data_IF_206547911166
#
_entry.id   IF_206547911166
#
_cell.length_a   1.000
_cell.length_b   1.000
_cell.length_c   1.000
_cell.angle_alpha   90.00
_cell.angle_beta   90.00
_cell.angle_gamma   90.00
#
_symmetry.space_group_name_H-M   'P 1'
#
loop_
_entity.id
_entity.type
_entity.pdbx_description
1 polymer ?
#
# COMPACT_ATOMS: atom_id res chain seq x y z
N UNK A 1 33.72 -0.67 28.55
CA UNK A 1 32.59 -0.26 28.96
C UNK A 1 32.16 0.40 27.14
N UNK A 2 33.04 0.77 26.36
CA UNK A 2 32.45 0.98 24.71
C UNK A 2 31.90 -0.54 23.78
N UNK A 3 32.44 -1.99 24.17
CA UNK A 3 31.91 -2.74 23.69
C UNK A 3 30.34 -2.81 24.27
N UNK A 4 30.14 -2.67 25.49
CA UNK A 4 28.69 -2.68 25.70
C UNK A 4 27.67 -1.94 25.32
N UNK A 5 28.27 -0.60 25.17
CA UNK A 5 27.32 0.62 24.05
C UNK A 5 27.14 0.29 22.66
N UNK A 6 28.23 -0.45 22.07
CA UNK A 6 28.72 -1.02 20.80
C UNK A 6 27.40 -1.58 20.56
N UNK A 7 27.45 -2.86 21.63
CA UNK A 7 26.29 -3.87 21.56
C UNK A 7 25.18 -3.68 21.99
N UNK A 8 24.36 -2.57 22.53
CA UNK A 8 23.18 -1.89 22.71
C UNK A 8 22.94 -1.23 21.38
N UNK A 9 23.70 -0.50 20.69
CA UNK A 9 23.19 0.42 19.47
C UNK A 9 23.23 -0.79 18.28
N UNK A 10 23.80 -1.53 18.02
CA UNK A 10 23.56 -2.70 17.11
C UNK A 10 22.68 -3.51 17.36
N UNK A 11 22.36 -3.80 18.46
CA UNK A 11 20.87 -4.09 18.77
C UNK A 11 19.89 -3.47 18.73
N UNK A 12 19.66 -2.42 19.00
CA UNK A 12 18.67 -1.44 19.03
C UNK A 12 18.64 -1.31 17.13
N UNK A 13 19.80 -0.85 16.42
CA UNK A 13 19.73 -0.85 14.98
C UNK A 13 18.95 -2.06 14.20
N UNK A 14 19.30 -3.65 14.35
CA UNK A 14 18.75 -4.26 14.18
C UNK A 14 17.50 -4.77 14.51
N UNK A 15 16.60 -4.58 15.90
CA UNK A 15 15.59 -3.82 15.84
C UNK A 15 14.64 -3.05 15.22
N UNK A 16 15.28 -1.79 14.49
CA UNK A 16 14.59 -1.12 13.92
C UNK A 16 14.57 -1.86 12.45
N UNK A 17 15.45 -2.47 11.97
CA UNK A 17 15.31 -3.00 10.49
C UNK A 17 14.23 -3.85 10.37
N UNK A 18 14.49 -5.17 11.45
CA UNK A 18 12.89 -6.26 11.52
C UNK A 18 11.80 -5.44 12.00
N UNK A 19 11.83 -4.57 13.13
CA UNK A 19 10.49 -3.60 12.93
C UNK A 19 9.84 -3.07 11.48
N UNK A 20 10.85 -2.56 10.59
CA UNK A 20 10.74 -1.82 9.31
C UNK A 20 10.09 -2.82 8.10
N UNK A 21 10.67 -4.17 7.96
CA UNK A 21 10.38 -5.31 7.68
C UNK A 21 8.68 -6.08 7.99
N UNK A 22 8.82 -6.09 9.25
CA UNK A 22 7.68 -6.42 9.56
C UNK A 22 6.57 -5.08 9.25
N UNK A 23 6.34 -4.05 9.73
CA UNK A 23 5.48 -3.01 9.07
C UNK A 23 5.31 -3.08 7.60
N UNK A 24 5.99 -3.33 6.45
CA UNK A 24 6.36 -3.75 5.44
C UNK A 24 5.84 -4.61 4.96
N UNK A 25 5.85 -5.89 5.70
CA UNK A 25 4.79 -6.89 5.77
C UNK A 25 3.62 -6.74 5.30
N UNK A 26 2.82 -6.46 6.96
CA UNK A 26 1.87 -6.03 7.12
C UNK A 26 0.99 -5.54 6.38
N UNK A 27 1.66 -4.48 6.29
CA UNK A 27 1.09 -3.17 5.20
C UNK A 27 0.69 -3.63 3.64
N UNK A 28 1.71 -4.36 3.20
CA UNK A 28 1.76 -4.77 2.32
C UNK A 28 0.55 -7.11 1.38
N UNK A 29 0.13 -7.26 2.96
CA UNK A 29 -0.59 -8.24 2.77
C UNK A 29 -2.00 -7.53 3.18
N UNK A 30 -2.26 -6.19 4.24
CA UNK A 30 -3.39 -5.06 3.93
C UNK A 30 -3.56 -4.81 2.84
N UNK A 31 -3.02 -4.41 2.21
CA UNK A 31 -3.01 -3.75 0.39
C UNK A 31 -3.23 -4.87 -0.47
N UNK A 32 -3.02 -6.29 -0.23
CA UNK A 32 -3.30 -7.45 -1.38
C UNK A 32 -4.89 -7.00 -1.10
N UNK A 33 -5.48 -7.38 0.21
CA UNK A 33 -6.82 -7.71 0.63
C UNK A 33 -7.45 -6.66 -0.01
N UNK A 34 -6.90 -5.47 0.16
CA UNK A 34 -7.92 -4.47 -0.37
C UNK A 34 -7.83 -4.04 -1.78
N UNK A 35 -7.26 -4.32 -2.61
CA UNK A 35 -6.98 -3.69 -3.33
C UNK A 35 -7.81 -5.48 -4.51
N UNK A 36 -7.61 -6.28 -4.04
CA UNK A 36 -8.39 -7.65 -4.48
C UNK A 36 -10.30 -6.82 -4.19
N UNK A 37 -10.04 -6.39 -3.15
CA UNK A 37 -11.95 -6.08 -2.86
C UNK A 37 -12.26 -5.07 -3.72
N UNK A 38 -11.28 -3.91 -4.00
CA UNK A 38 -11.65 -2.82 -5.31
C UNK A 38 -11.73 -3.08 -6.49
N UNK A 39 -10.85 -5.00 -6.82
CA UNK A 39 -10.78 -5.27 -8.21
C UNK A 39 -11.85 -5.68 -8.30
N UNK A 40 -12.73 -6.66 -7.07
CA UNK A 40 -14.40 -7.04 -7.22
C UNK A 40 -15.19 -5.90 -7.89
N UNK A 41 -14.93 -4.73 -7.50
CA UNK A 41 -15.95 -3.94 -8.01
C UNK A 41 -15.72 -3.54 -9.06
N UNK A 42 -14.59 -3.85 -10.44
CA UNK A 42 -14.55 -3.55 -11.54
C UNK A 42 -15.73 -4.54 -12.27
N UNK A 43 -15.55 -5.67 -11.85
CA UNK A 43 -16.48 -6.69 -12.34
C UNK A 43 -18.49 -5.89 -12.73
N UNK A 44 -18.38 -5.09 -11.28
CA UNK A 44 -19.80 -4.27 -11.79
C UNK A 44 -19.59 -2.92 -11.70
N UNK A 45 -18.75 -2.06 -12.56
CA UNK A 45 -18.01 -0.83 -11.84
C UNK A 45 -19.32 0.43 -11.97
N UNK A 46 -21.10 0.25 -12.66
CA UNK A 46 -21.60 1.08 -12.73
C UNK A 46 -22.86 0.72 -11.25
N UNK A 47 -22.71 -0.34 -11.20
CA UNK A 47 -23.47 -0.59 -9.69
C UNK A 47 -22.71 -0.64 -8.03
N UNK A 48 -21.60 -0.89 -8.81
CA UNK A 48 -20.40 -0.63 -7.34
C UNK A 48 -19.87 0.25 -7.15
N UNK A 49 -19.63 1.55 -7.86
CA UNK A 49 -19.38 2.68 -7.90
C UNK A 49 -18.79 3.24 -7.38
N UNK A 50 -19.92 3.58 -6.17
CA UNK A 50 -20.21 3.81 -4.43
C UNK A 50 -18.97 3.28 -3.72
N UNK A 51 -18.46 1.75 -3.87
CA UNK A 51 -17.86 0.81 -3.20
C UNK A 51 -16.45 0.54 -4.06
N UNK A 52 -16.35 1.15 -5.16
CA UNK A 52 -15.26 1.70 -5.82
C UNK A 52 -14.46 2.67 -5.35
N UNK A 53 -15.25 3.65 -5.06
CA UNK A 53 -14.57 5.42 -5.06
C UNK A 53 -14.22 5.15 -2.90
N UNK A 54 -15.20 4.46 -2.66
CA UNK A 54 -14.98 4.42 -0.98
C UNK A 54 -13.73 3.14 -0.62
N UNK A 55 -13.88 2.48 -1.48
CA UNK A 55 -11.99 1.32 -1.12
C UNK A 55 -10.90 2.15 -1.39
N UNK A 56 -11.22 2.59 -2.60
CA UNK A 56 -10.37 3.48 -3.51
C UNK A 56 -9.57 4.41 -2.75
N UNK A 57 -10.63 5.36 -1.54
CA UNK A 57 -10.08 6.36 -0.98
C UNK A 57 -9.26 6.00 0.01
N UNK A 58 -9.92 4.77 0.89
CA UNK A 58 -9.90 3.99 1.75
C UNK A 58 -8.00 3.53 1.22
N UNK A 59 -7.86 3.11 0.12
CA UNK A 59 -6.38 2.56 -0.19
C UNK A 59 -5.66 4.13 0.12
N UNK A 60 -5.84 4.92 0.06
CA UNK A 60 -5.03 6.26 0.31
C UNK A 60 -4.10 5.93 1.53
N UNK A 61 -4.55 5.91 2.48
CA UNK A 61 -3.33 6.36 3.92
C UNK A 61 -2.34 4.99 3.99
N UNK A 62 -2.70 3.36 3.94
CA UNK A 62 -2.29 2.33 3.67
C UNK A 62 -0.93 2.23 2.44
N UNK A 63 -1.53 2.95 1.70
CA UNK A 63 -0.11 2.94 0.52
C UNK A 63 0.63 4.09 0.91
N UNK A 64 0.66 5.23 1.32
CA UNK A 64 1.09 6.31 1.62
C UNK A 64 2.41 5.37 2.82
N UNK A 65 1.51 4.73 3.88
CA UNK A 65 2.16 4.33 4.77
C UNK A 65 3.31 2.91 4.49
N UNK A 66 2.91 2.16 3.19
CA UNK A 66 3.57 1.63 2.63
C UNK A 66 4.97 2.27 1.77
N UNK A 67 4.49 2.94 1.04
CA UNK A 67 5.60 3.87 0.20
C UNK A 67 7.13 4.56 1.35
N UNK A 68 6.17 5.18 2.53
CA UNK A 68 7.48 5.90 3.61
C UNK A 68 7.87 4.90 4.21
N UNK A 69 7.43 3.74 4.29
CA UNK A 69 8.22 2.53 4.97
C UNK A 69 9.08 1.63 4.03
N UNK A 70 9.23 1.44 3.23
CA UNK A 70 9.74 1.21 1.78
C UNK A 70 11.05 1.83 1.61
N UNK A 71 10.70 3.50 1.42
CA UNK A 71 11.46 4.67 1.07
C UNK A 71 12.29 4.68 2.44
N UNK A 72 12.10 4.80 3.42
CA UNK A 72 12.55 4.84 4.64
C UNK A 72 14.09 3.42 4.58
N UNK A 73 13.33 2.35 4.41
CA UNK A 73 14.94 1.21 3.99
C UNK A 73 15.48 1.48 2.74
N UNK A 74 15.28 2.07 1.84
CA UNK A 74 15.67 2.13 0.64
C UNK A 74 16.88 3.60 0.83
N UNK A 75 16.45 4.58 1.34
CA UNK A 75 16.98 5.86 1.94
C UNK A 75 18.19 5.17 3.15
N UNK A 76 18.06 4.75 4.10
CA UNK A 76 18.56 3.84 5.18
C UNK A 76 19.86 3.02 4.85
N UNK A 77 19.78 2.46 3.28
CA UNK A 77 20.45 1.93 2.66
C UNK A 77 21.74 2.73 2.27
N UNK A 78 20.82 3.18 1.43
CA UNK A 78 21.85 4.65 0.56
C UNK A 78 22.48 5.74 1.57
N UNK A 79 21.86 5.76 2.41
CA UNK A 79 23.05 6.59 3.49
C UNK A 79 24.04 5.61 4.09
N UNK A 80 23.89 4.50 3.46
CA UNK A 80 25.01 3.56 4.60
C UNK A 80 24.88 3.41 6.13
N UNK A 81 23.45 2.86 6.35
CA UNK A 81 23.37 3.28 8.14
C UNK A 81 23.88 1.60 7.80
N UNK A 82 24.71 0.90 9.05
CA UNK A 82 25.25 -0.18 9.38
C UNK A 82 24.66 -1.08 9.58
N UNK A 83 23.44 -1.04 10.35
CA UNK A 83 22.41 -2.08 10.18
C UNK A 83 21.23 -2.60 9.10
N UNK A 84 20.95 -1.75 8.33
CA UNK A 84 20.68 -1.97 7.03
C UNK A 84 21.02 -2.34 5.72
N UNK A 85 22.65 -1.97 6.06
CA UNK A 85 23.66 -2.80 5.06
C UNK A 85 23.98 -3.89 5.17
N UNK A 86 24.27 -4.33 6.41
CA UNK A 86 24.02 -5.91 6.53
C UNK A 86 22.80 -6.71 6.18
N UNK A 87 21.78 -6.00 6.48
CA UNK A 87 20.65 -6.93 5.56
C UNK A 87 20.77 -7.23 4.04
N UNK A 88 21.85 -6.64 3.64
CA UNK A 88 22.02 -6.71 2.21
C UNK A 88 21.10 -5.68 1.60
N UNK A 89 21.52 -5.97 -0.09
CA UNK A 89 20.89 -4.99 -0.82
C UNK A 89 19.48 -5.05 -1.16
N UNK A 90 18.77 -4.26 -1.47
CA UNK A 90 17.29 -4.33 -2.06
C UNK A 90 17.61 -4.92 -3.18
N UNK A 91 16.43 -6.45 -3.23
CA UNK A 91 15.98 -6.97 -4.36
C UNK A 91 16.32 -6.27 -5.64
N UNK A 92 17.49 -6.81 -6.53
CA UNK A 92 17.59 -5.82 -7.77
C UNK A 92 16.48 -6.20 -8.39
N UNK A 93 15.86 -6.55 -9.05
CA UNK A 93 13.98 -6.58 -9.75
C UNK A 93 13.16 -5.23 -9.19
N UNK A 94 13.26 -5.44 -7.96
CA UNK A 94 12.68 -4.01 -6.68
C UNK A 94 13.26 -2.76 -7.04
N UNK A 95 14.72 -2.59 -6.84
CA UNK A 95 15.26 -1.40 -7.82
C UNK A 95 14.64 -0.93 -9.26
N UNK A 96 14.55 -1.26 -9.58
CA UNK A 96 13.57 -0.64 -11.11
C UNK A 96 11.91 -1.04 -11.03
N UNK A 97 11.48 -2.02 -10.29
CA UNK A 97 10.15 -2.07 -10.55
C UNK A 97 9.26 -1.21 -9.17
N UNK A 98 10.17 -1.11 -8.27
CA UNK A 98 9.41 -0.14 -7.14
C UNK A 98 9.18 1.28 -7.30
N UNK A 99 10.09 1.97 -7.92
CA UNK A 99 9.92 3.40 -8.34
C UNK A 99 8.81 3.37 -9.39
N UNK A 100 8.79 2.63 -10.67
CA UNK A 100 7.53 2.87 -11.58
C UNK A 100 6.89 2.49 -11.01
N UNK A 101 5.91 1.57 -10.07
CA UNK A 101 4.98 1.39 -9.08
C UNK A 101 4.33 2.03 -8.66
N UNK A 102 5.47 2.66 -7.91
CA UNK A 102 4.89 3.90 -7.20
C UNK A 102 4.37 5.15 -7.93
N UNK A 103 5.47 5.27 -9.13
CA UNK A 103 4.65 6.12 -9.83
C UNK A 103 3.62 6.29 -10.20
N UNK A 104 3.13 4.62 -11.01
CA UNK A 104 1.96 4.36 -11.43
C UNK A 104 0.67 4.30 -10.54
N UNK A 105 1.27 3.82 -9.11
CA UNK A 105 0.52 3.96 -8.02
C UNK A 105 -0.47 5.41 -7.80
N UNK A 106 0.53 6.49 -7.80
CA UNK A 106 0.15 7.39 -7.41
C UNK A 106 -0.43 8.03 -8.61
N UNK A 107 -0.44 7.86 -9.44
CA UNK A 107 -1.11 8.50 -10.96
C UNK A 107 -2.42 7.96 -10.98
N UNK A 108 -2.99 6.46 -10.56
CA UNK A 108 -3.95 5.61 -10.29
C UNK A 108 -4.60 6.31 -9.29
N UNK A 109 -4.64 6.44 -8.28
CA UNK A 109 -5.18 6.74 -7.02
C UNK A 109 -5.27 8.41 -7.68
N UNK A 110 -4.46 9.36 -7.53
CA UNK A 110 -4.28 10.83 -8.04
C UNK A 110 -5.55 11.29 -9.13
N UNK A 111 -5.69 10.53 -10.43
CA UNK A 111 -6.50 10.13 -11.26
C UNK A 111 -8.32 10.30 -10.74
N UNK A 112 -8.26 9.02 -9.66
CA UNK A 112 -9.20 8.72 -9.09
C UNK A 112 -9.85 9.40 -8.74
N UNK A 113 -8.76 10.30 -7.57
CA UNK A 113 -9.31 11.53 -6.51
C UNK A 113 -9.75 12.66 -7.38
N UNK A 114 -8.75 12.41 -8.72
CA UNK A 114 -9.35 13.88 -9.88
C UNK A 114 -10.37 13.86 -10.02
N UNK A 115 -11.00 12.34 -10.30
CA UNK A 115 -12.14 12.22 -10.92
C UNK A 115 -13.49 12.76 -9.87
N UNK A 116 -13.26 12.47 -8.36
CA UNK A 116 -14.30 13.13 -7.58
C UNK A 116 -14.38 14.18 -7.95
N UNK A 117 -13.16 15.08 -7.65
CA UNK A 117 -13.11 16.85 -7.90
C UNK A 117 -14.04 17.23 -9.34
N UNK A 118 -13.36 16.38 -10.58
CA UNK A 118 -13.93 17.85 -11.77
C UNK A 118 -15.65 16.65 -11.97
N UNK A 119 -16.05 16.04 -11.33
CA UNK A 119 -17.19 15.16 -11.29
C UNK A 119 -17.47 14.68 -12.80
N UNK A 120 -18.17 14.25 -12.96
CA UNK A 120 -18.66 13.32 -14.42
C UNK A 120 -18.87 14.17 -15.35
N UNK A 121 -19.53 15.64 -15.70
CA UNK A 121 -19.58 15.96 -17.10
C UNK A 121 -18.20 16.42 -17.72
N UNK A 122 -17.20 16.59 -16.42
CA UNK A 122 -15.80 16.75 -17.20
C UNK A 122 -14.10 15.87 -16.70
N UNK A 123 -15.02 14.54 -16.66
CA UNK A 123 -14.47 13.24 -16.46
C UNK A 123 -13.76 12.85 -17.57
N UNK A 124 -14.15 12.80 -18.92
CA UNK A 124 -13.84 12.44 -20.49
C UNK A 124 -11.78 12.39 -20.12
N UNK A 125 -11.48 12.94 -20.39
CA UNK A 125 -9.30 13.00 -20.41
C UNK A 125 -8.87 12.23 -18.65
N UNK A 126 -9.74 12.84 -18.17
CA UNK A 126 -9.11 12.30 -16.83
C UNK A 126 -9.47 10.74 -16.32
N UNK A 127 -10.57 10.34 -17.37
CA UNK A 127 -11.25 9.26 -17.17
C UNK A 127 -10.54 7.88 -18.26
N UNK A 128 -9.84 8.10 -19.10
CA UNK A 128 -8.91 7.52 -20.07
C UNK A 128 -7.77 7.61 -19.55
N UNK A 129 -6.90 8.91 -18.54
CA UNK A 129 -5.71 8.40 -17.48
C UNK A 129 -5.98 7.84 -16.57
N UNK A 130 -7.27 7.84 -16.29
CA UNK A 130 -6.86 6.05 -14.95
C UNK A 130 -7.37 5.03 -15.19
N UNK A 131 -7.90 4.78 -16.75
CA UNK A 131 -7.91 3.67 -17.00
C UNK A 131 -6.58 3.23 -17.57
N UNK A 132 -5.82 4.04 -18.40
CA UNK A 132 -5.06 3.68 -19.22
C UNK A 132 -3.97 3.78 -17.53
N UNK A 133 -3.66 3.98 -16.83
CA UNK A 133 -3.23 4.02 -15.57
C UNK A 133 -3.21 2.51 -14.73
N UNK A 134 -4.41 2.41 -14.81
CA UNK A 134 -5.08 0.76 -14.01
C UNK A 134 -4.60 -0.03 -15.10
N UNK A 135 -4.42 -0.20 -16.41
CA UNK A 135 -3.53 -1.68 -17.08
C UNK A 135 -2.73 -1.35 -17.24
N UNK A 136 -1.73 -0.49 -17.12
CA UNK A 136 -0.57 -0.39 -16.95
C UNK A 136 0.04 -0.93 -15.33
N UNK A 137 -0.55 -0.33 -14.82
CA UNK A 137 -0.57 -1.06 -12.58
C UNK A 137 -0.61 -2.03 -13.03
N UNK A 138 -2.10 -2.72 -13.05
CA UNK A 138 -2.46 -3.77 -12.69
C UNK A 138 -1.26 -4.91 -13.40
N UNK A 139 -0.62 -4.74 -14.43
CA UNK A 139 0.27 -5.39 -15.09
C UNK A 139 1.55 -5.44 -14.37
N UNK A 140 1.82 -4.15 -14.19
CA UNK A 140 3.39 -4.29 -12.88
C UNK A 140 2.72 -4.67 -11.20
N UNK A 141 1.79 -5.07 -10.83
CA UNK A 141 1.26 -4.85 -9.57
C UNK A 141 0.98 -6.71 -9.76
N UNK A 142 0.85 -7.04 -10.68
CA UNK A 142 0.65 -8.20 -10.94
C UNK A 142 1.70 -9.12 -10.77
N UNK A 143 2.97 -8.23 -11.72
CA UNK A 143 4.80 -9.27 -11.12
C UNK A 143 4.91 -9.06 -10.29
N UNK A 144 5.01 -7.97 -9.61
CA UNK A 144 5.20 -7.42 -8.36
C UNK A 144 5.05 -8.64 -7.27
N UNK A 145 3.38 -8.83 -7.03
CA UNK A 145 3.00 -9.52 -6.32
C UNK A 145 3.07 -10.96 -6.35
N UNK A 146 3.48 -11.62 -7.90
CA UNK A 146 3.47 -13.10 -8.18
C UNK A 146 4.92 -13.26 -7.83
N UNK A 147 6.11 -12.53 -8.24
CA UNK A 147 7.36 -12.26 -7.62
C UNK A 147 7.54 -12.33 -6.36
N UNK A 148 6.61 -11.68 -5.13
CA UNK A 148 6.51 -11.99 -3.80
C UNK A 148 6.18 -13.11 -2.92
N UNK A 149 5.16 -13.25 -4.08
CA UNK A 149 4.34 -14.52 -3.44
C UNK A 149 4.66 -15.88 -2.63
N UNK A 150 6.11 -16.21 -3.45
CA UNK A 150 6.56 -17.66 -2.87
C UNK A 150 7.38 -16.81 -1.69
N UNK A 151 7.93 -16.49 -1.69
CA UNK A 151 8.63 -15.41 -0.43
C UNK A 151 7.74 -15.29 0.69
N UNK A 152 6.63 -14.52 0.22
CA UNK A 152 6.29 -14.05 1.54
C UNK A 152 4.93 -14.98 1.96
N UNK A 153 4.68 -16.11 1.34
CA UNK A 153 3.82 -17.48 1.60
C UNK A 153 4.63 -18.38 2.28
N UNK A 154 6.00 -18.64 2.26
CA UNK A 154 6.94 -19.24 2.97
C UNK A 154 7.55 -18.29 4.24
N UNK A 155 7.64 -17.66 4.27
CA UNK A 155 7.30 -16.49 5.46
C UNK A 155 6.81 -16.22 6.63
N UNK A 156 5.62 -16.27 5.94
CA UNK A 156 4.25 -16.05 6.68
C UNK A 156 3.58 -17.39 7.14
N UNK A 157 3.93 -18.55 6.53
CA UNK A 157 3.98 -19.66 7.12
C UNK A 157 4.65 -19.84 8.34
N UNK A 158 5.63 -19.18 8.51
CA UNK A 158 6.65 -19.70 9.52
C UNK A 158 6.05 -19.16 10.62
N UNK A 159 5.84 -17.78 10.21
CA UNK A 159 5.62 -16.58 11.51
C UNK A 159 4.43 -16.90 12.19
N UNK A 160 3.10 -17.29 11.26
CA UNK A 160 2.08 -17.69 11.61
C UNK A 160 1.76 -18.62 12.67
N UNK A 161 2.71 -19.87 12.17
CA UNK A 161 3.07 -20.96 13.46
C UNK A 161 3.44 -20.53 14.64
N UNK A 162 4.44 -20.14 14.83
CA UNK A 162 4.48 -19.29 15.89
C UNK A 162 5.19 -18.16 16.06
N UNK A 163 4.98 -17.30 16.81
CA UNK A 163 5.29 -15.92 17.15
C UNK A 163 6.38 -16.38 18.38
N UNK A 164 7.50 -16.43 17.81
CA UNK A 164 8.33 -16.80 18.66
C UNK A 164 8.73 -15.56 19.58
N UNK A 165 8.52 -16.39 21.20
CA UNK A 165 8.23 -16.20 22.73
C UNK A 165 9.99 -15.35 23.44
N UNK A 166 10.94 -15.88 22.57
CA UNK A 166 12.18 -16.06 23.07
C UNK A 166 12.32 -14.21 22.16
N UNK A 167 12.04 -13.83 21.34
CA UNK A 167 12.56 -12.69 20.62
C UNK A 167 11.65 -11.27 20.23
N UNK A 168 11.09 -10.97 21.55
CA UNK A 168 10.24 -10.11 21.47
C UNK A 168 10.15 -8.65 20.20
N UNK A 169 10.34 -8.36 19.20
CA UNK A 169 10.48 -7.55 18.38
C UNK A 169 9.77 -6.05 19.22
N UNK A 170 10.83 -5.32 19.97
CA UNK A 170 10.71 -4.04 19.98
C UNK A 170 9.43 -3.23 19.13
N UNK A 171 8.67 -2.15 19.75
CA UNK A 171 7.60 -1.13 18.95
C UNK A 171 6.81 -1.86 18.48
N UNK A 172 6.11 -2.98 18.18
CA UNK A 172 4.80 -3.86 17.95
C UNK A 172 3.64 -2.26 18.46
N UNK A 173 3.54 -2.40 19.39
CA UNK A 173 2.37 -1.53 19.16
C UNK A 173 2.41 -0.28 18.43
N UNK A 174 3.28 0.67 18.65
CA UNK A 174 3.52 1.97 17.44
C UNK A 174 3.67 1.33 15.96
N UNK A 175 3.70 -0.06 16.00
CA UNK A 175 3.79 -0.82 13.98
C UNK A 175 1.99 -0.98 13.75
N UNK A 176 1.32 -1.48 15.03
CA UNK A 176 -0.02 -1.65 14.86
C UNK A 176 -0.71 -0.70 15.44
N UNK A 177 0.29 0.82 15.37
CA UNK A 177 -1.14 1.97 16.06
C UNK A 177 -0.99 2.67 14.49
N UNK A 178 0.07 2.46 14.52
CA UNK A 178 0.44 3.17 12.35
C UNK A 178 -0.50 2.18 11.31
N UNK A 179 -0.51 1.43 11.58
CA UNK A 179 -1.65 0.22 10.49
C UNK A 179 -3.27 0.52 10.82
N UNK A 180 -3.33 0.36 12.04
CA UNK A 180 -4.78 1.03 12.77
C UNK A 180 -4.94 2.92 11.99
N UNK A 181 -4.54 3.62 12.32
CA UNK A 181 -4.37 5.17 11.91
C UNK A 181 -4.47 5.11 10.25
N UNK A 182 -3.79 4.55 9.80
CA UNK A 182 -3.62 4.57 8.42
C UNK A 182 -4.97 3.87 8.10
N UNK A 183 -5.60 3.13 8.41
CA UNK A 183 -6.98 2.02 8.07
C UNK A 183 -7.72 3.14 8.92
N UNK A 184 -8.62 3.63 10.02
CA UNK A 184 -9.21 4.64 10.59
C UNK A 184 -9.51 6.14 9.56
N UNK A 185 -8.02 6.76 9.00
CA UNK A 185 -7.88 7.34 8.10
C UNK A 185 -8.41 7.32 6.92
N UNK A 186 -8.10 6.44 6.53
CA UNK A 186 -8.65 5.91 4.71
C UNK A 186 -10.25 5.79 5.30
N UNK A 187 -10.75 4.52 6.09
CA UNK A 187 -12.35 4.83 6.51
C UNK A 187 -12.83 6.10 6.91
N UNK A 188 -12.34 7.04 7.69
CA UNK A 188 -13.04 8.43 7.61
C UNK A 188 -12.50 9.31 6.17
N UNK A 189 -11.61 9.32 5.18
CA UNK A 189 -11.85 9.89 4.10
C UNK A 189 -12.96 9.59 3.27
N UNK A 190 -12.59 7.69 3.36
CA UNK A 190 -13.73 7.15 2.60
C UNK A 190 -15.36 7.91 2.85
N UNK A 191 -15.76 7.99 4.16
CA UNK A 191 -16.94 8.06 4.60
C UNK A 191 -17.57 9.89 4.51
N UNK A 192 -16.32 10.44 4.52
CA UNK A 192 -16.86 11.79 3.77
C UNK A 192 -17.23 12.53 2.71
N UNK A 193 -16.00 11.74 1.92
CA UNK A 193 -15.71 11.76 0.40
C UNK A 193 -17.38 11.29 0.02
N UNK A 194 -17.20 9.70 -0.17
CA UNK A 194 -18.36 9.06 -0.40
C UNK A 194 -20.03 9.74 -1.03
N UNK A 195 -20.21 10.69 0.31
CA UNK A 195 -21.57 11.50 -0.41
C UNK A 195 -21.79 12.06 -1.65
N UNK A 196 -20.51 12.43 -2.03
CA UNK A 196 -20.22 13.59 -3.03
C UNK A 196 -20.58 12.25 -4.55
N UNK A 197 -20.63 10.48 -4.51
CA UNK A 197 -20.45 10.23 -5.34
C UNK A 197 -22.03 9.87 -5.73
N UNK A 198 -22.62 10.12 -5.54
CA UNK A 198 -24.40 10.88 -5.59
C UNK A 198 -24.44 11.15 -6.94
N UNK A 199 -23.46 11.79 -7.54
CA UNK A 199 -23.61 12.61 -9.03
C UNK A 199 -23.51 11.39 -9.73
N UNK A 200 -22.29 10.78 -9.59
CA UNK A 200 -21.94 9.01 -10.32
C UNK A 200 -22.89 8.48 -10.62
N UNK A 201 -23.62 7.81 -9.46
CA UNK A 201 -24.87 7.11 -9.28
C UNK A 201 -25.84 7.40 -10.15
N UNK A 202 -26.17 8.58 -9.88
CA UNK A 202 -28.02 9.29 -11.31
C UNK A 202 -27.53 9.27 -12.33
N UNK A 203 -26.05 9.52 -12.81
CA UNK A 203 -25.63 9.09 -14.63
C UNK A 203 -25.99 7.75 -14.70
N UNK A 204 -25.31 6.86 -14.00
CA UNK A 204 -25.45 5.45 -14.27
C UNK A 204 -27.05 4.77 -14.67
N UNK A 205 -27.41 5.32 -13.41
CA UNK A 205 -29.33 5.35 -13.74
C UNK A 205 -29.78 5.83 -14.80
N UNK A 206 -29.67 6.72 -15.23
CA UNK A 206 -29.79 7.65 -16.57
C UNK A 206 -29.56 6.96 -18.10
N UNK A 207 -28.20 6.24 -18.02
CA UNK A 207 -27.62 5.90 -19.45
C UNK A 207 -28.40 4.16 -19.29
N UNK A 208 -28.72 3.46 -18.08
CA UNK A 208 -29.38 2.26 -18.17
C UNK A 208 -30.87 2.34 -18.34
N UNK A 209 -31.16 3.76 -18.53
CA UNK A 209 -32.65 3.69 -19.17
C UNK A 209 -32.84 3.70 -20.77
N UNK A 210 -31.91 3.95 -21.47
CA UNK A 210 -32.01 4.16 -22.59
C UNK A 210 -31.11 3.13 -23.41
#
# INVERSE_FOLDING_TARGET
MSHRAEAVEAGSGDAGVEGNSRLTGTVGVLLVVLLFAEGLTILSIRGLITLHLFIGLLLVPPVVLKIVATGYRFARYYTRAAPYVRRGPPHPVLRLIGPLLIVMTVVLLGTGVWLIVVGPDHAGLVLTAHQASFVIWFGLTAIHVLAHVRETVVLAAKDVRRPDPARPVPGRGVRTGAVALALVAGVALGAVVTPTATAWTTRSAAEGHR
#
